data_IF_551401946368
#
_entry.id   IF_551401946368
#
_cell.length_a   1.000
_cell.length_b   1.000
_cell.length_c   1.000
_cell.angle_alpha   90.00
_cell.angle_beta   90.00
_cell.angle_gamma   90.00
#
_symmetry.space_group_name_H-M   'P 1'
#
loop_
_entity.id
_entity.type
_entity.pdbx_description
1 polymer ?
#
# COMPACT_ATOMS: atom_id res chain seq x y z
N UNK A 1 -21.03 1.28 -1.78
CA UNK A 1 -20.76 0.80 -2.64
C UNK A 1 -19.28 -0.35 -1.87
N UNK A 2 -18.94 -1.38 -2.30
CA UNK A 2 -18.09 -2.41 -0.89
C UNK A 2 -17.00 -1.62 -1.30
N UNK A 3 -16.04 -1.77 -0.79
CA UNK A 3 -14.27 -1.27 -0.60
C UNK A 3 -13.69 -2.49 -1.34
N UNK A 4 -12.67 -2.16 -2.22
CA UNK A 4 -11.99 -3.37 -2.33
C UNK A 4 -10.92 -3.50 -2.16
N UNK A 5 -10.60 -4.71 -1.35
CA UNK A 5 -8.62 -4.87 -0.94
C UNK A 5 -7.73 -4.71 -1.75
N UNK A 6 -6.91 -4.19 -1.57
CA UNK A 6 -5.97 -4.30 -2.34
C UNK A 6 -4.51 -4.51 -1.67
N UNK A 7 -3.99 -5.21 -2.09
CA UNK A 7 -2.44 -5.52 -2.46
C UNK A 7 -1.21 -4.97 -3.26
N UNK A 8 -0.36 -4.18 -2.51
CA UNK A 8 0.96 -3.44 -3.19
C UNK A 8 2.33 -4.30 -3.34
N UNK A 9 2.68 -4.80 -4.74
CA UNK A 9 3.39 -5.42 -4.68
C UNK A 9 4.85 -4.23 -5.82
N UNK A 10 6.03 -4.79 -5.02
CA UNK A 10 6.87 -3.12 -5.30
C UNK A 10 6.79 -2.19 -4.50
N UNK A 11 6.99 -1.48 -4.18
CA UNK A 11 7.45 -0.46 -3.27
C UNK A 11 8.60 0.62 -4.53
N UNK A 12 9.51 0.71 -5.03
CA UNK A 12 9.56 1.80 -6.28
C UNK A 12 8.77 2.86 -6.13
N UNK A 13 9.40 3.71 -7.08
CA UNK A 13 8.48 4.90 -7.24
C UNK A 13 7.14 4.51 -8.22
N UNK A 14 6.66 3.85 -8.97
CA UNK A 14 5.27 3.33 -9.42
C UNK A 14 4.43 2.65 -7.78
N UNK A 15 4.93 2.17 -6.86
CA UNK A 15 4.48 1.62 -6.33
C UNK A 15 3.94 2.22 -5.13
N UNK A 16 5.02 3.13 -4.75
CA UNK A 16 4.57 4.41 -3.90
C UNK A 16 3.84 5.76 -4.14
N UNK A 17 3.73 5.43 -5.64
CA UNK A 17 2.61 6.52 -6.18
C UNK A 17 1.27 5.79 -6.08
N UNK A 18 0.99 4.49 -6.14
CA UNK A 18 0.00 3.81 -5.88
C UNK A 18 -0.71 3.49 -4.42
N UNK A 19 0.67 3.26 -3.64
CA UNK A 19 0.16 3.15 -2.33
C UNK A 19 -0.59 4.54 -1.83
N UNK A 20 -0.45 5.77 -2.10
CA UNK A 20 -0.75 7.51 -1.59
C UNK A 20 -1.84 7.44 -2.49
N UNK A 21 -1.76 7.24 -3.70
CA UNK A 21 -3.24 7.45 -4.77
C UNK A 21 -4.45 6.82 -3.59
N UNK A 22 -4.68 5.08 -3.39
CA UNK A 22 -4.81 4.14 -3.26
C UNK A 22 -5.38 4.67 -1.89
N UNK A 23 -4.69 5.25 -0.63
CA UNK A 23 -5.01 5.41 0.42
C UNK A 23 -6.11 6.59 0.65
N UNK A 24 -6.23 7.27 -0.55
CA UNK A 24 -7.01 8.33 -0.24
C UNK A 24 -8.02 8.25 -1.11
N UNK A 25 -8.65 6.54 -1.50
CA UNK A 25 -9.68 6.65 -2.06
C UNK A 25 -10.50 5.73 -0.85
N UNK A 26 -12.09 6.17 -1.40
CA UNK A 26 -12.95 5.79 -0.05
C UNK A 26 -13.68 4.43 -0.71
N UNK A 27 -13.27 3.84 -1.96
CA UNK A 27 -13.83 2.69 -2.36
C UNK A 27 -12.75 1.84 -2.38
N UNK A 28 -11.16 1.79 -2.09
CA UNK A 28 -10.15 1.21 -1.98
C UNK A 28 -10.17 0.83 -0.37
N UNK A 29 -9.19 -0.20 -0.42
CA UNK A 29 -8.76 -0.42 1.18
C UNK A 29 -7.05 -1.09 1.10
N UNK A 30 -5.89 -0.48 1.36
CA UNK A 30 -4.56 -1.51 1.23
C UNK A 30 -5.22 -2.31 2.35
N UNK A 31 -4.87 -3.67 2.12
CA UNK A 31 -4.60 -4.14 3.33
C UNK A 31 -3.16 -5.43 3.35
N UNK A 32 -2.28 -4.95 2.64
CA UNK A 32 -0.90 -5.97 2.51
C UNK A 32 -0.30 -4.71 1.34
N UNK A 33 1.25 -4.67 2.13
CA UNK A 33 2.59 -4.33 0.74
C UNK A 33 3.44 -5.46 0.93
N UNK A 34 4.08 -5.58 0.00
CA UNK A 34 5.28 -6.31 -0.19
C UNK A 34 6.18 -5.61 -1.45
N UNK A 35 7.72 -6.11 -0.82
CA UNK A 35 8.93 -5.62 -1.69
C UNK A 35 10.08 -6.66 -1.23
N UNK A 36 11.17 -6.37 -2.39
CA UNK A 36 12.31 -7.01 -1.99
C UNK A 36 13.09 -6.70 -0.89
N UNK A 37 12.50 -5.76 -0.62
CA UNK A 37 13.61 -4.69 0.63
C UNK A 37 12.50 -4.64 1.62
N UNK A 38 12.69 -5.90 2.41
CA UNK A 38 12.02 -5.51 3.93
C UNK A 38 11.71 -4.45 4.89
N UNK A 39 12.70 -3.90 5.24
CA UNK A 39 12.42 -2.88 5.31
C UNK A 39 12.04 -1.78 5.04
N UNK A 40 11.62 -1.11 3.51
CA UNK A 40 10.94 -0.63 2.95
C UNK A 40 9.27 -0.99 3.14
N UNK A 41 9.10 -2.22 2.84
CA UNK A 41 7.73 -2.49 2.87
C UNK A 41 7.27 -2.31 4.24
N UNK A 42 7.87 -2.37 5.23
CA UNK A 42 7.87 -2.42 6.86
C UNK A 42 7.70 -1.03 7.04
N UNK A 43 8.57 -0.12 6.61
CA UNK A 43 8.13 1.14 6.61
C UNK A 43 7.15 1.50 5.74
N UNK A 44 6.76 1.61 4.36
CA UNK A 44 5.44 2.01 4.38
C UNK A 44 4.33 1.31 5.16
N UNK A 45 4.25 0.46 5.22
CA UNK A 45 3.38 -0.61 6.04
C UNK A 45 3.40 0.51 7.56
N UNK A 46 3.91 0.78 8.10
CA UNK A 46 3.72 1.86 9.67
C UNK A 46 3.14 3.22 9.12
N UNK A 47 3.48 3.72 8.17
CA UNK A 47 3.85 5.25 7.15
C UNK A 47 1.63 5.27 7.05
N UNK A 48 1.50 4.35 6.42
CA UNK A 48 0.02 4.29 5.61
C UNK A 48 -0.79 3.59 7.01
N UNK A 49 -0.37 2.82 7.78
CA UNK A 49 -0.90 1.86 9.01
C UNK A 49 -1.83 0.93 8.35
N UNK A 50 -1.10 0.03 7.22
CA UNK A 50 -1.16 -1.31 6.50
C UNK A 50 -1.21 -1.90 7.58
N UNK A 51 -1.59 -3.67 7.50
CA UNK A 51 -1.20 -4.46 8.69
C UNK A 51 -0.25 -5.33 8.09
#
# INVERSE_FOLDING_TARGET
MARVNVGVVGLGVQGLAHVEALSGLHDARIVAVADLDFERAKKVAREYGIP
#
